data_IF_768033785511
#
_entry.id   IF_768033785511
#
_cell.length_a   1.000
_cell.length_b   1.000
_cell.length_c   1.000
_cell.angle_alpha   90.00
_cell.angle_beta   90.00
_cell.angle_gamma   90.00
#
_symmetry.space_group_name_H-M   'P 1'
#
loop_
_entity.id
_entity.type
_entity.pdbx_description
1 polymer ?
#
# COMPACT_ATOMS: atom_id res chain seq x y z
N UNK A 1 10.65 -22.11 4.22
CA UNK A 1 11.23 -20.86 5.35
C UNK A 1 9.98 -19.94 5.11
N UNK A 2 9.11 -19.97 6.09
CA UNK A 2 8.06 -18.94 6.04
C UNK A 2 8.53 -17.85 6.06
N UNK A 3 7.73 -16.59 5.77
CA UNK A 3 7.58 -15.28 5.03
C UNK A 3 8.17 -14.67 5.92
N UNK A 4 7.06 -14.88 7.09
CA UNK A 4 6.99 -14.29 8.73
C UNK A 4 8.41 -14.96 9.33
N UNK A 5 8.65 -15.80 9.20
CA UNK A 5 9.95 -16.32 10.19
C UNK A 5 11.32 -15.43 9.23
N UNK A 6 11.13 -15.36 8.14
CA UNK A 6 12.18 -14.56 7.29
C UNK A 6 11.86 -13.25 8.40
N UNK A 7 11.19 -12.67 8.02
CA UNK A 7 11.08 -10.84 8.76
C UNK A 7 11.31 -11.02 9.80
N UNK A 8 10.72 -12.13 10.51
CA UNK A 8 11.26 -11.57 12.34
C UNK A 8 12.32 -12.03 12.77
N UNK A 9 13.67 -12.52 11.77
CA UNK A 9 14.59 -12.95 11.67
C UNK A 9 14.91 -11.60 11.11
N UNK A 10 15.20 -10.95 10.06
CA UNK A 10 15.46 -9.86 9.07
C UNK A 10 15.57 -8.46 10.07
N UNK A 11 14.29 -8.42 10.51
CA UNK A 11 14.20 -6.94 11.68
C UNK A 11 15.05 -7.05 13.06
N UNK A 12 15.37 -8.72 13.46
CA UNK A 12 16.07 -8.87 14.71
C UNK A 12 17.72 -8.28 14.10
N UNK A 13 17.88 -8.85 12.75
CA UNK A 13 19.02 -8.91 12.23
C UNK A 13 19.76 -7.26 12.03
N UNK A 14 19.19 -6.46 11.51
CA UNK A 14 19.10 -5.15 11.11
C UNK A 14 18.93 -4.15 12.07
N UNK A 15 18.28 -4.14 13.19
CA UNK A 15 17.97 -3.11 13.97
C UNK A 15 19.27 -3.54 14.99
N UNK A 16 20.50 -3.90 14.79
CA UNK A 16 21.71 -3.43 15.89
C UNK A 16 22.10 -2.05 15.42
N UNK A 17 22.63 -1.26 16.79
CA UNK A 17 22.80 0.32 16.26
C UNK A 17 24.10 0.33 15.53
N UNK A 18 24.09 0.45 14.97
CA UNK A 18 25.59 0.30 13.75
C UNK A 18 26.15 2.41 13.89
N UNK A 19 26.94 2.76 15.33
CA UNK A 19 27.74 3.50 15.36
C UNK A 19 28.72 3.54 14.47
N UNK A 20 28.40 3.91 13.62
CA UNK A 20 29.71 4.50 12.94
C UNK A 20 29.55 5.65 11.67
N UNK A 21 30.19 6.34 11.46
CA UNK A 21 30.41 7.71 11.15
C UNK A 21 30.29 7.35 9.38
N UNK A 22 29.45 7.13 8.45
CA UNK A 22 29.80 8.22 7.05
C UNK A 22 28.78 9.03 7.09
N UNK A 23 29.06 10.13 6.59
CA UNK A 23 27.99 11.45 5.74
C UNK A 23 28.09 10.64 4.60
N UNK A 24 26.77 10.92 3.58
CA UNK A 24 27.05 10.97 2.25
C UNK A 24 25.96 12.76 2.19
N UNK A 25 26.34 13.36 1.47
CA UNK A 25 25.93 14.24 1.36
C UNK A 25 25.40 14.19 0.22
N UNK A 26 24.17 14.43 -0.13
CA UNK A 26 22.60 14.23 -0.85
C UNK A 26 21.83 14.97 -0.75
N UNK A 27 21.59 16.35 -0.94
CA UNK A 27 20.35 16.78 -1.20
C UNK A 27 19.88 16.74 -2.19
N UNK A 28 17.98 16.25 -1.49
CA UNK A 28 17.13 16.11 -1.83
C UNK A 28 16.28 16.38 -0.53
N UNK A 29 15.03 16.70 -0.59
CA UNK A 29 13.87 16.81 0.42
C UNK A 29 13.52 15.72 0.90
N UNK A 30 13.64 15.64 1.95
CA UNK A 30 13.40 14.76 2.67
C UNK A 30 12.09 15.49 3.79
N UNK A 31 11.16 15.08 4.01
CA UNK A 31 10.50 15.16 5.57
C UNK A 31 11.57 15.19 6.38
N UNK A 32 11.58 15.94 7.21
CA UNK A 32 12.19 16.17 8.74
C UNK A 32 11.23 14.96 9.46
N UNK A 33 11.64 14.16 9.49
CA UNK A 33 11.59 13.26 11.18
C UNK A 33 12.06 13.99 11.89
N UNK A 34 11.58 14.02 13.05
CA UNK A 34 11.88 14.71 14.17
C UNK A 34 13.38 13.85 14.79
N UNK A 35 14.47 14.25 15.20
CA UNK A 35 15.30 13.15 15.63
C UNK A 35 15.13 12.75 17.08
N UNK A 36 15.01 11.42 17.07
CA UNK A 36 14.49 10.43 18.10
C UNK A 36 13.64 9.57 17.55
N UNK A 37 13.08 8.92 16.52
CA UNK A 37 12.11 7.56 16.38
C UNK A 37 13.31 6.69 15.88
N UNK A 38 14.23 6.31 16.32
CA UNK A 38 14.62 4.82 16.51
C UNK A 38 13.82 3.57 16.13
N UNK A 39 13.44 3.45 14.87
CA UNK A 39 13.13 2.39 14.43
C UNK A 39 13.60 0.87 15.18
N UNK A 40 13.70 1.05 16.06
CA UNK A 40 13.51 -0.36 17.13
C UNK A 40 11.64 -0.50 17.04
N UNK A 41 11.21 -0.73 15.60
CA UNK A 41 9.80 -1.47 15.89
C UNK A 41 9.94 -2.56 16.81
N UNK A 42 10.16 -2.79 17.92
CA UNK A 42 9.36 -4.36 18.93
C UNK A 42 8.15 -4.26 18.07
N UNK A 43 8.50 -5.41 17.29
CA UNK A 43 6.84 -6.10 16.77
C UNK A 43 6.61 -6.55 18.17
N UNK A 44 5.91 -5.57 18.38
CA UNK A 44 4.13 -5.79 19.44
C UNK A 44 3.18 -5.98 18.63
N UNK A 45 2.67 -6.71 19.78
CA UNK A 45 1.41 -7.25 20.21
C UNK A 45 0.28 -5.99 19.34
N UNK A 46 -0.53 -6.08 18.86
CA UNK A 46 -1.61 -5.00 18.28
C UNK A 46 -2.60 -5.59 18.02
N UNK A 47 -3.66 -4.62 17.31
CA UNK A 47 -4.83 -5.13 17.77
C UNK A 47 -5.72 -4.95 16.14
N UNK A 48 -6.25 -6.09 16.13
CA UNK A 48 -7.12 -6.05 14.62
C UNK A 48 -8.83 -5.07 15.29
N UNK A 49 -9.17 -4.46 14.25
CA UNK A 49 -10.50 -3.96 14.32
C UNK A 49 -10.99 -3.70 13.50
N UNK A 50 -12.61 -3.35 13.48
CA UNK A 50 -13.39 -3.12 12.37
C UNK A 50 -13.55 -1.92 12.00
N UNK A 51 -14.18 -1.27 11.53
CA UNK A 51 -14.13 0.13 10.31
C UNK A 51 -14.63 1.33 11.47
N UNK A 52 -15.41 0.37 12.59
CA UNK A 52 -15.86 1.88 13.59
C UNK A 52 -14.50 1.74 14.42
N UNK A 53 -13.85 0.90 14.87
CA UNK A 53 -12.62 0.92 16.20
C UNK A 53 -12.56 -0.41 16.57
N UNK A 54 -13.69 -1.23 17.01
CA UNK A 54 -14.18 -2.22 17.83
C UNK A 54 -13.19 -3.09 17.50
N UNK A 55 -12.74 -3.77 18.73
CA UNK A 55 -11.89 -4.43 18.54
C UNK A 55 -12.47 -5.78 18.32
N UNK A 56 -11.69 -6.70 17.97
CA UNK A 56 -11.83 -8.08 17.16
C UNK A 56 -10.94 -8.96 17.40
N UNK A 57 -9.53 -8.73 17.41
CA UNK A 57 -8.71 -10.24 17.79
C UNK A 57 -7.35 -9.24 18.28
N UNK A 58 -6.23 -10.15 18.80
CA UNK A 58 -4.84 -9.72 18.37
C UNK A 58 -4.07 -10.45 17.88
N UNK A 59 -3.21 -9.04 17.19
CA UNK A 59 -1.91 -10.08 15.70
C UNK A 59 -0.83 -9.81 16.73
N UNK A 60 0.08 -10.07 15.79
CA UNK A 60 1.73 -10.24 16.16
C UNK A 60 2.50 -8.99 15.89
N UNK A 61 2.23 -7.80 15.34
CA UNK A 61 2.22 -6.46 14.61
C UNK A 61 2.07 -6.36 13.72
N UNK A 62 1.72 -4.71 13.19
CA UNK A 62 1.41 -5.05 12.01
C UNK A 62 2.15 -4.92 10.63
N UNK A 63 3.76 -5.02 11.10
CA UNK A 63 4.04 -5.26 9.58
C UNK A 63 4.36 -6.38 9.27
N UNK A 64 3.37 -7.31 9.63
CA UNK A 64 3.11 -8.46 9.01
C UNK A 64 2.23 -8.76 8.25
N UNK A 65 1.45 -7.45 7.98
CA UNK A 65 0.04 -7.37 7.86
C UNK A 65 0.43 -6.35 5.84
N UNK A 66 -0.77 -6.67 4.80
CA UNK A 66 -0.88 -5.91 3.91
C UNK A 66 -2.07 -5.62 3.52
N UNK A 67 -2.30 -4.48 2.94
CA UNK A 67 -4.21 -4.32 2.62
C UNK A 67 -4.12 -5.02 1.39
N UNK A 68 -5.38 -5.65 1.69
CA UNK A 68 -6.20 -6.71 0.52
C UNK A 68 -5.60 -8.00 1.00
N UNK A 69 -4.62 -8.10 2.21
CA UNK A 69 -4.44 -9.65 2.35
C UNK A 69 -5.95 -10.47 3.36
N UNK A 70 -5.72 -11.34 3.47
CA UNK A 70 -7.61 -12.64 3.51
C UNK A 70 -6.81 -13.72 4.06
N UNK A 71 -5.84 -14.16 4.02
CA UNK A 71 -5.34 -15.39 4.65
C UNK A 71 -4.10 -15.17 5.66
N UNK A 72 -3.86 -16.16 6.17
CA UNK A 72 -2.95 -15.94 7.57
C UNK A 72 -3.40 -14.68 8.33
N UNK A 73 -4.56 -14.19 9.10
CA UNK A 73 -4.73 -13.19 9.64
C UNK A 73 -4.65 -14.09 11.18
N UNK A 74 -4.80 -15.38 11.14
CA UNK A 74 -4.74 -16.10 12.54
C UNK A 74 -5.56 -16.18 13.42
N UNK A 75 -6.98 -15.22 12.73
CA UNK A 75 -8.21 -14.97 13.17
C UNK A 75 -9.32 -16.09 12.31
N UNK A 76 -10.43 -16.28 13.19
CA UNK A 76 -11.61 -17.39 12.93
C UNK A 76 -12.22 -16.56 12.67
N UNK A 77 -13.50 -15.90 11.89
CA UNK A 77 -14.36 -15.34 12.04
C UNK A 77 -15.83 -16.13 10.90
N UNK A 78 -16.88 -16.20 11.22
CA UNK A 78 -18.11 -16.50 10.84
C UNK A 78 -17.99 -15.69 9.12
N UNK A 79 -17.20 -15.32 8.93
CA UNK A 79 -17.07 -14.06 7.21
C UNK A 79 -15.82 -13.84 6.75
N UNK A 80 -15.80 -13.43 5.49
CA UNK A 80 -14.61 -13.27 4.88
C UNK A 80 -14.37 -11.96 4.84
N UNK A 81 -13.11 -11.40 5.87
CA UNK A 81 -12.17 -10.21 6.01
C UNK A 81 -11.22 -9.83 5.61
N UNK A 82 -10.97 -8.81 5.22
CA UNK A 82 -9.63 -8.44 4.46
C UNK A 82 -8.91 -7.25 5.66
N UNK A 83 -7.65 -7.18 5.01
CA UNK A 83 -7.10 -6.01 5.73
C UNK A 83 -7.04 -4.47 4.61
N UNK A 84 -8.40 -3.61 5.56
CA UNK A 84 -8.42 -2.74 4.69
C UNK A 84 -7.37 -1.25 4.88
N UNK A 85 -6.98 -1.24 6.40
CA UNK A 85 -5.99 -0.27 6.39
C UNK A 85 -5.00 -0.69 7.27
N UNK A 86 -4.08 0.02 7.54
CA UNK A 86 -2.79 -0.29 8.22
C UNK A 86 -2.50 0.79 9.42
N UNK A 87 -2.60 1.02 10.70
CA UNK A 87 -2.71 2.15 11.55
C UNK A 87 -1.09 2.13 12.18
N UNK A 88 -0.28 2.21 11.90
CA UNK A 88 1.42 1.96 12.32
C UNK A 88 1.35 3.17 14.04
N UNK A 89 1.10 3.87 13.73
CA UNK A 89 1.04 4.90 15.19
C UNK A 89 0.16 3.99 16.11
N UNK A 90 -0.84 3.51 15.94
CA UNK A 90 -2.00 2.71 16.96
C UNK A 90 -1.80 1.47 17.07
N UNK A 91 -0.74 0.73 16.13
CA UNK A 91 -0.08 -0.34 16.21
C UNK A 91 -1.58 -1.45 15.93
N UNK A 92 -2.68 -1.06 14.96
CA UNK A 92 -3.96 -1.60 14.61
C UNK A 92 -3.90 -1.25 12.99
N UNK A 93 -4.61 -2.69 12.96
CA UNK A 93 -4.82 -3.40 11.36
C UNK A 93 -6.22 -3.31 11.47
N UNK A 94 -7.01 -2.36 10.51
CA UNK A 94 -8.13 -2.50 10.05
C UNK A 94 -9.22 -3.50 9.13
N UNK A 95 -9.77 -4.18 9.86
CA UNK A 95 -10.58 -5.51 8.51
C UNK A 95 -11.80 -4.83 8.27
N UNK A 96 -12.03 -5.29 6.96
CA UNK A 96 -13.44 -4.93 6.53
C UNK A 96 -13.70 -6.10 5.79
N UNK A 97 -14.53 -5.78 4.69
CA UNK A 97 -15.73 -6.60 3.74
C UNK A 97 -14.78 -6.20 2.41
N UNK A 98 -14.74 -7.37 1.59
CA UNK A 98 -14.25 -7.02 0.20
C UNK A 98 -14.85 -6.16 0.06
N UNK A 99 -16.09 -5.48 -0.23
CA UNK A 99 -16.72 -4.63 -0.71
C UNK A 99 -15.98 -3.10 -0.29
N UNK A 100 -15.73 -2.97 1.37
CA UNK A 100 -15.29 -1.85 1.73
C UNK A 100 -13.81 -1.85 1.11
N UNK A 101 -13.20 -2.49 0.09
CA UNK A 101 -11.82 -2.05 -0.31
C UNK A 101 -11.70 -1.63 -2.21
N UNK A 102 -13.25 -1.70 -2.69
CA UNK A 102 -13.51 -1.27 -3.48
C UNK A 102 -13.28 -0.03 -3.81
N UNK A 103 -12.38 0.77 -4.31
CA UNK A 103 -11.99 2.07 -5.06
C UNK A 103 -12.49 2.16 -6.74
N UNK A 104 -13.23 3.30 -7.06
CA UNK A 104 -13.22 3.96 -8.64
C UNK A 104 -11.65 5.12 -8.59
N UNK A 105 -11.13 5.49 -8.08
CA UNK A 105 -9.90 6.08 -7.95
C UNK A 105 -8.90 6.14 -7.42
N UNK A 106 -7.32 6.42 -8.35
CA UNK A 106 -5.97 6.27 -7.66
C UNK A 106 -5.75 7.88 -8.28
N UNK A 107 -4.66 8.21 -7.11
CA UNK A 107 -3.73 9.44 -7.65
C UNK A 107 -2.42 8.75 -7.77
N UNK A 108 -1.68 9.23 -8.85
CA UNK A 108 -0.18 8.14 -9.00
C UNK A 108 0.66 9.05 -8.84
N UNK A 109 1.68 9.01 -8.13
CA UNK A 109 3.00 10.25 -8.44
C UNK A 109 3.95 9.39 -9.02
N UNK A 110 5.15 10.42 -9.34
CA UNK A 110 6.58 10.11 -9.93
C UNK A 110 6.14 9.40 -11.00
N UNK A 111 5.33 9.76 -11.90
CA UNK A 111 4.88 9.18 -13.17
C UNK A 111 5.88 9.48 -14.25
N UNK A 112 6.04 8.41 -15.46
CA UNK A 112 6.86 8.66 -16.30
C UNK A 112 5.85 8.58 -17.66
N UNK A 113 5.95 9.11 -18.33
CA UNK A 113 5.10 8.94 -20.04
C UNK A 113 5.56 9.13 -20.73
N UNK A 114 5.81 7.76 -21.75
CA UNK A 114 6.34 8.10 -22.81
C UNK A 114 5.74 9.11 -24.64
N UNK A 115 3.78 8.58 -24.23
CA UNK A 115 3.67 10.06 -24.95
C UNK A 115 2.34 10.53 -24.42
N UNK A 116 2.58 11.17 -23.75
CA UNK A 116 1.57 12.33 -23.48
C UNK A 116 -0.02 12.63 -23.84
N UNK A 117 -0.10 12.64 -25.32
CA UNK A 117 -0.90 13.14 -26.00
C UNK A 117 -2.02 11.70 -26.09
N UNK A 118 -1.29 10.14 -26.00
CA UNK A 118 -1.89 9.49 -26.32
C UNK A 118 -2.52 9.60 -24.54
N UNK A 119 -1.92 9.63 -23.95
CA UNK A 119 -2.52 9.02 -22.17
C UNK A 119 -3.57 10.05 -22.18
N UNK A 120 -3.64 11.45 -22.39
CA UNK A 120 -4.39 12.42 -21.82
C UNK A 120 -5.54 12.35 -23.46
N UNK A 121 -5.16 12.36 -24.41
CA UNK A 121 -6.41 12.21 -25.06
C UNK A 121 -6.98 11.37 -25.39
N UNK A 122 -7.20 10.14 -24.83
CA UNK A 122 -8.21 8.96 -25.05
C UNK A 122 -8.76 8.90 -23.99
N UNK A 123 -10.21 8.61 -23.94
CA UNK A 123 -11.07 7.70 -23.49
C UNK A 123 -11.08 6.75 -22.25
N UNK A 124 -10.15 5.90 -22.79
CA UNK A 124 -10.66 4.29 -22.94
C UNK A 124 -8.63 4.29 -22.91
N UNK A 125 -8.17 4.23 -21.32
CA UNK A 125 -6.67 3.66 -21.57
C UNK A 125 -7.17 2.19 -20.40
N UNK A 126 -6.23 1.50 -20.21
CA UNK A 126 -5.85 0.38 -19.76
C UNK A 126 -5.10 0.81 -18.67
N UNK A 127 -5.43 0.50 -17.54
CA UNK A 127 -4.37 0.30 -16.70
C UNK A 127 -4.24 -0.95 -15.16
N UNK A 128 -3.04 -1.39 -14.91
CA UNK A 128 -2.72 -2.73 -14.71
C UNK A 128 -1.77 -2.19 -13.30
N UNK A 129 -1.90 -2.72 -12.36
CA UNK A 129 -1.76 -2.46 -10.99
C UNK A 129 -0.86 -3.74 -10.59
N UNK A 130 -1.37 -5.19 -11.01
CA UNK A 130 -0.92 -6.13 -11.03
C UNK A 130 -0.68 -6.66 -11.93
N UNK A 131 -0.22 -8.02 -11.61
CA UNK A 131 0.72 -8.89 -12.82
C UNK A 131 -0.80 -9.77 -13.29
N UNK A 132 -1.80 -9.82 -12.75
CA UNK A 132 -2.86 -10.64 -13.07
C UNK A 132 -3.33 -10.00 -14.57
N UNK A 133 -3.93 -10.68 -15.24
CA UNK A 133 -4.90 -10.31 -16.90
C UNK A 133 -6.09 -9.25 -16.47
N UNK A 134 -6.12 -8.76 -15.50
CA UNK A 134 -6.99 -7.72 -15.33
C UNK A 134 -6.97 -6.76 -15.95
N UNK A 135 -7.40 -6.19 -16.81
CA UNK A 135 -7.62 -4.75 -18.15
C UNK A 135 -8.78 -4.19 -17.40
N UNK A 136 -7.94 -3.29 -16.46
CA UNK A 136 -9.00 -2.45 -15.92
C UNK A 136 -9.29 -0.74 -16.97
N UNK A 137 -10.26 -0.51 -17.27
CA UNK A 137 -10.67 0.70 -18.35
C UNK A 137 -10.85 1.46 -17.40
N UNK A 138 -10.17 2.72 -17.73
CA UNK A 138 -10.15 4.20 -17.02
C UNK A 138 -9.85 5.33 -17.93
N UNK A 139 -10.34 6.26 -17.38
CA UNK A 139 -9.56 7.80 -17.62
C UNK A 139 -8.57 8.15 -16.72
N UNK A 140 -7.78 8.92 -17.55
CA UNK A 140 -6.20 10.07 -16.90
C UNK A 140 -6.54 11.32 -17.55
N UNK A 141 -6.41 11.73 -16.02
CA UNK A 141 -5.97 13.14 -16.19
C UNK A 141 -5.15 14.27 -15.14
N UNK A 142 -4.14 15.25 -15.69
CA UNK A 142 -3.23 15.25 -14.36
C UNK A 142 -4.16 16.65 -13.70
N UNK A 143 -3.46 16.77 -12.30
CA UNK A 143 -4.13 17.04 -11.23
C UNK A 143 -3.16 18.65 -11.19
N UNK A 144 -3.61 19.94 -10.80
CA UNK A 144 -2.81 20.89 -10.46
C UNK A 144 -1.49 20.60 -9.87
N UNK A 145 -1.29 19.87 -9.03
CA UNK A 145 -0.70 19.00 -8.15
C UNK A 145 1.00 18.49 -8.64
N UNK A 146 0.59 18.34 -10.17
CA UNK A 146 1.21 16.95 -10.97
C UNK A 146 0.63 15.97 -10.41
N UNK A 147 0.19 15.55 -9.84
CA UNK A 147 -0.25 14.03 -9.87
C UNK A 147 -1.23 13.38 -11.23
N UNK A 148 -1.10 12.51 -11.24
CA UNK A 148 -2.41 11.67 -12.48
C UNK A 148 -3.45 10.69 -11.60
N UNK A 149 -4.61 11.40 -11.76
CA UNK A 149 -5.93 11.04 -11.24
C UNK A 149 -6.22 10.07 -11.89
N UNK A 150 -6.58 9.05 -11.99
CA UNK A 150 -6.96 7.64 -12.73
C UNK A 150 -8.49 7.60 -12.17
N UNK A 151 -9.60 7.72 -12.66
CA UNK A 151 -10.64 7.46 -13.09
C UNK A 151 -11.04 5.78 -13.39
N UNK A 152 -11.35 5.14 -12.62
CA UNK A 152 -11.12 3.43 -13.05
C UNK A 152 -13.33 3.66 -13.63
N UNK A 153 -13.62 2.71 -14.68
CA UNK A 153 -14.95 2.93 -15.12
C UNK A 153 -15.52 1.37 -14.27
N UNK A 154 -14.54 0.59 -13.88
CA UNK A 154 -15.45 -0.32 -12.49
C UNK A 154 -14.67 -0.29 -11.43
N UNK A 155 -15.30 -0.46 -10.25
CA UNK A 155 -14.46 -0.51 -9.07
C UNK A 155 -13.50 -1.91 -8.99
N UNK A 156 -12.40 -1.22 -8.16
CA UNK A 156 -11.16 -2.85 -8.09
C UNK A 156 -10.88 -2.52 -6.77
N UNK A 157 -10.33 -3.77 -6.39
CA UNK A 157 -10.31 -4.39 -4.90
C UNK A 157 -9.00 -4.00 -4.57
N UNK A 158 -8.71 -3.46 -3.02
CA UNK A 158 -7.19 -4.03 -2.78
C UNK A 158 -6.20 -3.13 -3.62
N UNK A 159 -6.40 -1.87 -4.06
CA UNK A 159 -5.75 -0.68 -4.56
C UNK A 159 -4.90 -0.54 -3.13
N UNK A 160 -3.38 -0.78 -2.77
CA UNK A 160 -2.71 0.16 -1.44
C UNK A 160 -1.66 1.19 -2.24
N UNK A 161 -1.45 1.78 -1.17
CA UNK A 161 -0.26 2.94 -1.75
C UNK A 161 1.08 2.14 -1.92
N UNK A 162 2.11 2.46 -2.65
CA UNK A 162 2.96 2.65 -2.90
C UNK A 162 3.13 1.19 -4.13
N UNK A 163 2.21 0.75 -4.49
CA UNK A 163 2.29 -0.10 -5.63
C UNK A 163 2.28 0.88 -7.12
N UNK A 164 3.04 0.02 -8.11
CA UNK A 164 3.54 0.55 -9.36
C UNK A 164 2.22 0.35 -9.80
N UNK A 165 1.86 1.37 -11.09
CA UNK A 165 0.83 1.28 -12.08
C UNK A 165 1.28 1.30 -13.46
N UNK A 166 0.92 0.09 -14.36
CA UNK A 166 1.39 0.33 -15.65
C UNK A 166 0.03 1.05 -16.67
N UNK A 167 -0.09 2.04 -17.54
CA UNK A 167 -0.73 2.58 -18.36
C UNK A 167 -0.63 1.97 -20.16
N UNK A 168 -1.56 1.73 -20.15
CA UNK A 168 -1.42 1.62 -22.02
C UNK A 168 -2.33 1.56 -22.83
N UNK A 169 -2.22 2.28 -23.86
CA UNK A 169 -3.54 2.77 -24.81
C UNK A 169 -2.77 1.49 -26.02
N UNK A 170 -4.10 0.50 -26.06
CA UNK A 170 -4.43 -0.59 -26.93
C UNK A 170 -4.95 0.82 -27.97
N UNK A 171 -4.29 1.15 -29.45
CA UNK A 171 -4.54 1.60 -30.77
C UNK A 171 -4.80 0.34 -31.74
N UNK A 172 -5.54 -0.31 -32.18
CA UNK A 172 -6.15 -1.34 -32.98
C UNK A 172 -5.54 -0.20 -34.20
#
# INVERSE_FOLDING_TARGET
MDYRSFLKKWLVSNCQPQVSNCQPQVSVGQPQVSAGQTWSAEVRRGRFVDEKGDFIAWHEGYPFYTVGQRRGLGIHLNRAVFVKEIRPEKNEVVLASLQALEKTEMLLKDWNIVNRERLLGHADIIVKIRYRKQENHCTVTVTPDNFLHVQLHEPLTAIASGQAAASVSYTH
#
